data_IF_552061851694
#
_entry.id   IF_552061851694
#
_cell.length_a   1.000
_cell.length_b   1.000
_cell.length_c   1.000
_cell.angle_alpha   90.00
_cell.angle_beta   90.00
_cell.angle_gamma   90.00
#
_symmetry.space_group_name_H-M   'P 1'
#
loop_
_entity.id
_entity.type
_entity.pdbx_description
1 polymer ?
#
# COMPACT_ATOMS: atom_id res chain seq x y z
N UNK A 1 1.96 -35.65 0.22
CA UNK A 1 1.35 -35.58 -0.70
C UNK A 1 -0.17 -35.01 -0.47
N UNK A 2 -0.38 -33.67 -0.69
CA UNK A 2 -1.08 -32.69 -0.46
C UNK A 2 -2.20 -33.79 -1.22
N UNK A 3 -3.84 -34.14 -1.01
CA UNK A 3 -4.65 -34.02 -1.03
C UNK A 3 -5.48 -33.49 -2.10
N UNK A 4 -6.27 -33.91 -3.42
CA UNK A 4 -6.86 -32.59 -3.95
C UNK A 4 -7.76 -31.92 -3.47
N UNK A 5 -8.46 -33.02 -2.63
CA UNK A 5 -9.65 -32.28 -1.79
C UNK A 5 -9.12 -31.00 -0.61
N UNK A 6 -7.81 -31.19 -0.31
CA UNK A 6 -7.31 -30.35 -0.12
C UNK A 6 -6.73 -28.80 0.09
N UNK A 7 -6.32 -29.28 -1.68
CA UNK A 7 -5.91 -28.50 -2.22
C UNK A 7 -7.26 -27.70 -2.78
N UNK A 8 -8.34 -28.49 -3.12
CA UNK A 8 -9.88 -27.41 -3.72
C UNK A 8 -10.02 -26.67 -2.27
N UNK A 9 -10.16 -27.26 -1.64
CA UNK A 9 -10.67 -27.03 0.08
C UNK A 9 -9.88 -25.31 0.53
N UNK A 10 -9.06 -25.56 0.31
CA UNK A 10 -8.51 -24.30 0.57
C UNK A 10 -8.21 -23.57 -0.31
N UNK A 11 -7.95 -23.73 -1.63
CA UNK A 11 -8.17 -22.21 -2.94
C UNK A 11 -10.07 -22.13 -2.72
N UNK A 12 -10.44 -22.70 -2.41
CA UNK A 12 -12.35 -21.93 -1.86
C UNK A 12 -12.00 -21.17 -1.06
N UNK A 13 -11.59 -21.45 0.08
CA UNK A 13 -11.21 -20.89 1.44
C UNK A 13 -10.49 -19.36 1.32
N UNK A 14 -9.66 -19.43 0.61
CA UNK A 14 -8.37 -17.89 -0.10
C UNK A 14 -9.63 -17.40 -0.93
N UNK A 15 -10.56 -18.10 -1.69
CA UNK A 15 -11.47 -17.19 -2.40
C UNK A 15 -12.45 -16.18 -1.97
N UNK A 16 -12.78 -17.37 -1.06
CA UNK A 16 -14.28 -16.07 0.43
C UNK A 16 -13.26 -15.44 0.97
N UNK A 17 -12.24 -15.61 1.58
CA UNK A 17 -11.57 -14.82 2.50
C UNK A 17 -10.81 -13.33 1.69
N UNK A 18 -10.37 -13.78 0.03
CA UNK A 18 -10.62 -12.76 -0.61
C UNK A 18 -11.55 -11.65 -0.87
N UNK A 19 -12.53 -12.45 -1.03
CA UNK A 19 -14.40 -11.32 -1.46
C UNK A 19 -14.15 -10.71 0.06
N UNK A 20 -14.37 -11.22 1.07
CA UNK A 20 -14.12 -10.73 2.17
C UNK A 20 -13.33 -9.75 2.50
N UNK A 21 -12.20 -9.66 2.75
CA UNK A 21 -11.25 -8.85 2.59
C UNK A 21 -11.30 -7.37 1.66
N UNK A 22 -11.71 -7.49 0.27
CA UNK A 22 -12.45 -6.76 -0.30
C UNK A 22 -13.72 -6.32 -0.16
N UNK A 23 -14.73 -6.34 0.50
CA UNK A 23 -15.68 -5.72 1.18
C UNK A 23 -15.11 -5.18 2.33
N UNK A 24 -14.69 -5.31 2.92
CA UNK A 24 -13.85 -4.89 4.22
C UNK A 24 -13.22 -3.59 3.75
N UNK A 25 -12.46 -3.42 2.78
CA UNK A 25 -11.87 -2.38 2.23
C UNK A 25 -12.42 -1.50 1.48
N UNK A 26 -13.72 -1.55 0.76
CA UNK A 26 -14.63 -1.10 -0.07
C UNK A 26 -15.25 -0.27 1.25
N UNK A 27 -15.65 -1.03 2.50
CA UNK A 27 -16.69 -0.53 3.42
C UNK A 27 -15.93 0.84 4.39
N UNK A 28 -14.61 0.25 4.61
CA UNK A 28 -13.36 0.88 4.71
C UNK A 28 -13.16 2.78 4.08
N UNK A 29 -12.99 2.13 3.00
CA UNK A 29 -13.15 3.54 1.39
C UNK A 29 -14.23 4.36 2.03
N UNK A 30 -15.30 3.71 2.25
CA UNK A 30 -16.82 4.89 1.76
C UNK A 30 -16.84 5.29 3.06
N UNK A 31 -16.38 4.75 4.09
CA UNK A 31 -16.13 5.08 6.25
C UNK A 31 -15.07 6.80 5.78
N UNK A 32 -13.87 6.37 5.23
CA UNK A 32 -12.84 7.67 5.32
C UNK A 32 -13.30 8.46 4.39
N UNK A 33 -14.19 8.09 3.09
CA UNK A 33 -14.58 9.23 2.27
C UNK A 33 -15.55 10.31 3.09
N UNK A 34 -16.07 9.76 4.20
CA UNK A 34 -17.32 10.50 4.95
C UNK A 34 -16.48 11.25 6.03
N UNK A 35 -15.64 11.01 6.37
CA UNK A 35 -14.81 10.91 7.90
C UNK A 35 -13.63 12.10 7.28
N UNK A 36 -12.69 11.71 6.62
CA UNK A 36 -11.94 13.20 6.24
C UNK A 36 -12.11 13.37 4.71
N UNK A 37 -11.13 14.40 4.58
CA UNK A 37 -11.59 16.12 3.70
C UNK A 37 -10.75 15.08 2.78
N UNK A 38 -11.04 15.59 1.30
CA UNK A 38 -10.19 15.34 0.18
C UNK A 38 -9.39 15.71 -0.26
N UNK A 39 -8.20 14.84 -0.89
CA UNK A 39 -6.21 16.24 -1.46
C UNK A 39 -6.84 16.92 -2.43
N UNK A 40 -7.73 17.98 -1.91
CA UNK A 40 -8.26 19.43 -2.77
C UNK A 40 -6.99 20.76 -2.62
N UNK A 41 -7.55 21.81 -2.88
CA UNK A 41 -6.60 22.87 -2.49
C UNK A 41 -6.69 23.56 -1.47
N UNK A 42 -8.35 22.76 -0.63
CA UNK A 42 -8.48 23.39 0.63
C UNK A 42 -7.68 22.32 1.64
N UNK A 43 -7.84 21.54 1.61
CA UNK A 43 -6.81 20.63 2.64
C UNK A 43 -4.72 20.82 2.49
N UNK A 44 -4.62 21.18 1.05
CA UNK A 44 -3.45 21.56 0.67
C UNK A 44 -3.03 22.91 0.96
N UNK A 45 -3.71 23.88 1.40
CA UNK A 45 -3.34 25.09 1.96
C UNK A 45 -3.25 25.26 3.64
N UNK A 46 -3.97 24.34 3.88
CA UNK A 46 -3.78 23.87 5.45
C UNK A 46 -2.00 23.47 6.49
N UNK A 47 -2.11 23.47 7.49
CA UNK A 47 -0.71 24.18 8.11
C UNK A 47 -0.46 22.09 8.19
N UNK A 48 0.84 22.09 8.43
CA UNK A 48 1.59 20.60 8.42
C UNK A 48 0.99 20.02 9.05
N UNK A 49 0.87 20.66 10.34
CA UNK A 49 0.47 19.92 11.50
C UNK A 49 -0.73 19.10 11.09
N UNK A 50 -1.83 19.84 10.79
CA UNK A 50 -3.34 19.27 10.44
C UNK A 50 -2.94 18.21 9.20
N UNK A 51 -2.31 18.41 8.64
CA UNK A 51 -2.13 17.52 7.42
C UNK A 51 -1.24 16.41 7.59
N UNK A 52 -0.65 16.30 8.57
CA UNK A 52 0.04 14.92 9.20
C UNK A 52 -0.91 14.41 10.02
N UNK A 53 -1.70 15.14 11.02
CA UNK A 53 -2.35 14.64 11.78
C UNK A 53 -3.87 13.43 10.77
N UNK A 54 -4.19 14.38 9.97
CA UNK A 54 -5.23 13.94 9.15
C UNK A 54 -4.80 12.94 8.74
N UNK A 55 -3.55 12.65 7.94
CA UNK A 55 -2.97 10.86 7.40
C UNK A 55 -2.82 10.36 8.55
N UNK A 56 -2.74 10.71 9.46
CA UNK A 56 -2.07 9.94 10.86
C UNK A 56 -3.09 9.14 11.19
N UNK A 57 -4.36 9.68 11.39
CA UNK A 57 -5.67 9.10 12.09
C UNK A 57 -6.03 8.40 10.79
N UNK A 58 -6.03 8.75 9.72
CA UNK A 58 -6.62 7.71 8.48
C UNK A 58 -6.00 6.63 8.33
N UNK A 59 -4.59 6.55 8.73
CA UNK A 59 -3.55 5.23 9.10
C UNK A 59 -4.15 4.92 10.45
N UNK A 60 -4.08 5.15 11.05
CA UNK A 60 -4.44 4.79 12.32
C UNK A 60 -5.69 3.83 12.35
N UNK A 61 -7.00 4.61 11.75
CA UNK A 61 -7.72 3.79 11.66
C UNK A 61 -8.21 2.25 10.46
N UNK A 62 -7.48 2.53 9.68
CA UNK A 62 -7.17 1.93 9.12
C UNK A 62 -5.89 0.55 9.55
N UNK A 63 -4.76 0.56 9.99
CA UNK A 63 -4.32 -0.18 10.82
C UNK A 63 -4.99 -1.27 12.06
N UNK A 64 -5.79 -0.05 12.91
CA UNK A 64 -6.71 -0.61 13.51
C UNK A 64 -7.80 -1.57 12.95
N UNK A 65 -8.78 -1.30 11.91
CA UNK A 65 -9.33 -2.03 11.09
C UNK A 65 -9.01 -3.53 10.58
N UNK A 66 -7.63 -3.34 10.27
CA UNK A 66 -6.53 -4.52 9.55
C UNK A 66 -6.66 -5.43 10.62
N UNK A 67 -5.49 -4.74 12.06
CA UNK A 67 -5.64 -5.32 13.08
C UNK A 67 -6.77 -6.17 13.61
N UNK A 68 -7.71 -6.14 13.65
CA UNK A 68 -9.18 -6.34 14.49
C UNK A 68 -9.48 -7.19 13.63
N UNK A 69 -9.90 -7.17 12.07
CA UNK A 69 -10.37 -7.96 10.98
C UNK A 69 -10.04 -9.35 11.03
N UNK A 70 -8.38 -8.77 11.17
CA UNK A 70 -7.55 -10.52 11.00
C UNK A 70 -7.50 -11.04 12.66
N UNK A 71 -7.80 -10.57 13.84
CA UNK A 71 -7.87 -11.12 14.58
C UNK A 71 -9.31 -11.76 14.91
N UNK A 72 -10.40 -11.66 14.42
CA UNK A 72 -11.33 -11.70 14.19
C UNK A 72 -11.59 -13.32 12.94
N UNK A 73 -11.05 -13.02 12.16
CA UNK A 73 -10.81 -14.06 11.31
C UNK A 73 -10.17 -15.17 11.62
N UNK A 74 -9.28 -14.99 12.29
CA UNK A 74 -8.30 -16.21 12.80
C UNK A 74 -8.83 -17.36 13.66
N UNK A 75 -10.07 -16.78 14.24
CA UNK A 75 -10.83 -17.27 15.19
C UNK A 75 -12.28 -18.59 14.43
N UNK A 76 -12.31 -18.00 13.34
CA UNK A 76 -13.19 -18.74 12.46
C UNK A 76 -13.03 -19.91 11.86
N UNK A 77 -13.51 -21.08 11.72
CA UNK A 77 -13.63 -22.39 11.39
C UNK A 77 -13.66 -21.85 9.96
N UNK A 78 -12.57 -23.10 8.94
CA UNK A 78 -12.76 -22.75 7.73
C UNK A 78 -14.01 -23.35 7.28
N UNK A 79 -14.44 -22.93 6.05
CA UNK A 79 -15.85 -23.21 5.37
C UNK A 79 -15.33 -24.64 4.75
N UNK A 80 -14.42 -24.77 4.25
CA UNK A 80 -14.33 -26.21 3.38
C UNK A 80 -13.23 -26.48 3.98
N UNK A 81 -13.34 -27.81 4.55
CA UNK A 81 -12.54 -28.56 5.53
C UNK A 81 -11.31 -28.98 4.98
N UNK A 82 -9.87 -28.35 5.30
CA UNK A 82 -8.73 -28.79 5.19
C UNK A 82 -8.42 -28.47 6.56
N UNK A 83 -6.45 -29.05 6.63
CA UNK A 83 -5.56 -29.09 7.52
C UNK A 83 -5.81 -28.43 8.45
N UNK A 84 -5.73 -28.20 9.48
CA UNK A 84 -4.86 -26.32 10.56
C UNK A 84 -4.06 -25.97 10.16
N UNK A 85 -3.13 -26.46 10.18
CA UNK A 85 -1.43 -25.91 9.18
C UNK A 85 -1.54 -25.39 8.20
N UNK A 86 -2.64 -25.87 6.81
CA UNK A 86 -2.80 -24.98 5.75
C UNK A 86 -3.70 -23.74 5.90
N UNK A 87 -4.79 -23.97 7.16
CA UNK A 87 -6.02 -23.21 7.26
C UNK A 87 -4.84 -21.70 7.98
N UNK A 88 -4.09 -22.45 8.66
CA UNK A 88 -3.37 -20.56 9.34
C UNK A 88 -2.71 -19.90 8.34
N UNK A 89 -2.01 -21.03 7.44
CA UNK A 89 -0.97 -20.13 6.63
C UNK A 89 -2.09 -19.52 5.34
N UNK A 90 -3.49 -20.16 5.24
CA UNK A 90 -4.01 -18.88 4.26
C UNK A 90 -4.81 -18.23 5.04
N UNK A 91 -5.00 -18.51 6.17
CA UNK A 91 -5.10 -16.91 7.19
C UNK A 91 -4.65 -15.91 7.21
N UNK A 92 -3.24 -16.41 7.34
CA UNK A 92 -2.10 -15.27 7.92
C UNK A 92 -1.41 -14.52 6.31
N UNK A 93 -1.56 -15.13 5.35
CA UNK A 93 -0.96 -14.96 3.87
C UNK A 93 -2.08 -14.19 3.55
N UNK A 94 -3.55 -14.43 3.22
CA UNK A 94 -4.71 -14.20 2.61
C UNK A 94 -4.76 -13.17 3.22
N UNK A 95 -5.35 -13.03 4.15
CA UNK A 95 -5.56 -11.34 5.42
C UNK A 95 -4.32 -10.95 5.19
N UNK A 96 -3.52 -10.14 4.89
CA UNK A 96 -2.26 -9.56 5.10
C UNK A 96 -2.42 -9.34 3.39
N UNK A 97 -2.42 -10.34 2.42
CA UNK A 97 -2.23 -9.60 1.00
C UNK A 97 -3.19 -9.17 0.81
N UNK A 98 -4.84 -9.87 1.09
CA UNK A 98 -5.40 -9.06 0.02
C UNK A 98 -6.31 -7.77 1.09
N UNK A 99 -6.19 -7.69 2.15
CA UNK A 99 -6.43 -6.64 3.03
C UNK A 99 -4.99 -5.36 2.30
N UNK A 100 -4.37 -5.27 2.05
CA UNK A 100 -3.07 -4.43 1.15
C UNK A 100 -3.58 -4.17 0.05
N UNK A 101 -4.03 -5.44 -0.93
CA UNK A 101 -4.68 -4.96 -2.00
C UNK A 101 -5.72 -4.11 -2.44
N UNK A 102 -6.75 -4.45 -0.98
CA UNK A 102 -8.19 -3.42 -1.01
C UNK A 102 -7.74 -2.32 -0.55
N UNK A 103 -6.83 -2.01 0.45
CA UNK A 103 -6.21 -0.51 0.14
C UNK A 103 -5.44 0.24 -0.91
N UNK A 104 -5.01 -0.56 -1.67
CA UNK A 104 -4.52 0.34 -2.58
C UNK A 104 -5.56 0.29 -3.44
N UNK A 105 -6.23 -0.53 -3.89
CA UNK A 105 -7.51 -0.38 -4.77
C UNK A 105 -8.52 1.01 -4.08
N UNK A 106 -8.22 1.25 -2.90
CA UNK A 106 -9.95 2.17 -2.71
C UNK A 106 -9.25 3.19 -2.35
N UNK A 107 -8.02 3.37 -2.03
CA UNK A 107 -7.73 4.39 -0.81
C UNK A 107 -6.68 5.47 -1.74
N UNK A 108 -7.37 5.66 -2.87
CA UNK A 108 -6.94 6.84 -4.08
C UNK A 108 -6.63 8.18 -3.31
N UNK A 109 -7.26 8.95 -1.82
CA UNK A 109 -7.28 10.55 -1.45
C UNK A 109 -5.81 9.73 -1.04
N UNK A 110 -6.01 8.82 -0.19
CA UNK A 110 -4.77 8.44 1.01
C UNK A 110 -3.59 8.93 0.36
N UNK A 111 -3.46 8.25 -0.90
CA UNK A 111 -1.98 8.16 -1.63
C UNK A 111 -1.48 9.33 -2.10
N UNK A 112 -2.48 10.25 -2.64
CA UNK A 112 -2.75 11.55 -3.23
C UNK A 112 -1.83 12.73 -1.88
N UNK A 113 -2.72 12.62 -0.61
CA UNK A 113 -1.91 13.09 0.34
C UNK A 113 -0.87 12.73 0.48
N UNK A 114 0.01 11.72 0.82
CA UNK A 114 1.25 11.62 1.10
C UNK A 114 2.22 11.73 0.17
N UNK A 115 1.38 11.68 -0.94
CA UNK A 115 2.20 12.21 -2.17
C UNK A 115 2.58 13.28 -2.02
N UNK A 116 1.62 14.37 -1.99
CA UNK A 116 1.76 15.46 -1.61
C UNK A 116 2.43 15.90 -0.59
N UNK A 117 2.34 15.54 1.19
CA UNK A 117 3.67 15.73 1.71
C UNK A 117 5.15 15.53 1.51
N UNK A 118 5.38 14.43 1.18
CA UNK A 118 6.13 13.64 0.32
C UNK A 118 7.23 14.66 -0.88
N UNK A 119 6.26 15.30 -1.69
CA UNK A 119 6.61 16.35 -2.72
C UNK A 119 7.05 17.98 -1.80
N UNK A 120 6.22 18.57 -1.03
CA UNK A 120 6.22 19.86 -0.36
C UNK A 120 7.49 19.64 0.40
N UNK A 121 7.58 18.60 1.41
CA UNK A 121 8.34 18.86 2.72
C UNK A 121 9.81 17.66 2.55
N UNK A 122 9.81 16.32 1.90
CA UNK A 122 10.26 15.54 1.74
C UNK A 122 11.64 15.87 1.08
N UNK A 123 11.07 15.54 -0.55
CA UNK A 123 11.23 15.38 -2.02
C UNK A 123 13.26 16.30 -2.10
N UNK A 124 12.96 17.94 -1.41
CA UNK A 124 13.84 18.54 -1.04
C UNK A 124 15.26 18.37 -0.28
N UNK A 125 14.67 17.55 0.87
CA UNK A 125 15.93 16.86 1.27
C UNK A 125 16.65 15.40 0.71
N UNK A 126 15.56 14.73 -0.14
CA UNK A 126 16.15 13.67 -0.49
C UNK A 126 16.44 13.67 -1.58
N UNK A 127 16.32 14.86 -2.51
CA UNK A 127 16.87 15.18 -4.06
C UNK A 127 18.62 15.30 -3.64
N UNK A 128 19.10 15.99 -2.57
CA UNK A 128 20.03 16.11 -2.07
C UNK A 128 20.97 15.14 -1.68
N UNK A 129 20.40 14.03 -1.29
CA UNK A 129 21.24 12.55 -0.97
C UNK A 129 21.20 11.91 -2.38
N UNK A 130 20.14 11.58 -3.01
CA UNK A 130 19.83 11.00 -4.74
C UNK A 130 18.92 11.66 -5.42
N UNK A 131 20.12 11.61 -6.59
CA UNK A 131 20.14 12.86 -7.81
C UNK A 131 18.34 12.22 -8.16
N UNK A 132 17.24 13.08 -8.60
CA UNK A 132 16.13 12.80 -9.21
C UNK A 132 16.58 11.71 -10.86
N UNK A 133 17.35 11.31 -11.24
CA UNK A 133 18.05 10.48 -12.21
C UNK A 133 18.36 9.44 -12.38
N UNK A 134 18.77 9.11 -10.78
CA UNK A 134 19.74 8.23 -10.51
C UNK A 134 18.67 6.59 -10.22
N UNK A 135 19.66 5.77 -11.08
CA UNK A 135 18.93 4.43 -11.30
C UNK A 135 20.30 3.40 -11.20
N UNK A 136 19.65 2.14 -10.67
CA UNK A 136 21.10 1.27 -10.10
C UNK A 136 21.28 0.73 -11.34
N UNK A 137 19.87 0.59 -12.01
CA UNK A 137 20.10 -0.14 -14.07
C UNK A 137 21.55 0.51 -14.25
N UNK A 138 20.91 2.08 -14.41
CA UNK A 138 21.82 2.80 -15.28
C UNK A 138 23.50 2.97 -14.51
N UNK A 139 23.51 2.91 -13.38
CA UNK A 139 24.94 3.06 -12.52
C UNK A 139 25.59 1.91 -12.59
N UNK A 140 25.01 0.42 -12.63
CA UNK A 140 26.25 -0.71 -12.84
C UNK A 140 26.38 -0.58 -14.47
N UNK A 141 24.80 -0.57 -15.67
CA UNK A 141 25.05 -0.80 -16.94
C UNK A 141 25.50 0.20 -17.58
N UNK A 142 25.36 1.71 -17.29
CA UNK A 142 26.64 2.53 -17.81
C UNK A 142 27.99 2.05 -17.46
N UNK A 143 28.50 1.35 -18.56
CA UNK A 143 30.00 1.97 -19.29
C UNK A 143 30.53 3.07 -18.90
N UNK A 144 31.27 3.55 -18.64
CA UNK A 144 31.82 4.25 -18.58
C UNK A 144 32.36 4.97 -19.87
N UNK A 145 31.46 5.59 -20.52
CA UNK A 145 31.75 6.44 -21.95
C UNK A 145 31.95 8.00 -20.73
N UNK A 146 33.29 7.96 -21.35
CA UNK A 146 33.73 9.59 -20.86
C UNK A 146 33.26 10.09 -22.01
N UNK A 147 32.22 10.96 -21.32
CA UNK A 147 31.70 12.45 -22.11
C UNK A 147 32.31 13.63 -21.74
N UNK A 148 33.69 12.85 -22.26
CA UNK A 148 34.80 14.69 -22.20
C UNK A 148 34.55 15.31 -23.85
N UNK A 149 33.54 15.49 -23.92
CA UNK A 149 33.55 16.82 -24.97
C UNK A 149 32.40 17.21 -25.25
N UNK A 150 31.47 17.43 -24.48
CA UNK A 150 30.14 18.81 -25.05
C UNK A 150 29.70 19.87 -24.36
N UNK A 151 30.34 20.22 -23.71
CA UNK A 151 30.40 21.68 -22.76
C UNK A 151 30.81 22.64 -23.15
N UNK A 152 31.66 23.08 -24.50
CA UNK A 152 31.68 23.91 -24.73
C UNK A 152 31.47 24.23 -26.51
N UNK A 153 30.07 24.82 -26.12
CA UNK A 153 29.39 25.11 -27.30
C UNK A 153 27.84 25.50 -27.06
N UNK A 154 27.15 25.46 -26.28
CA UNK A 154 26.77 27.26 -26.80
C UNK A 154 26.32 28.48 -25.48
N UNK A 155 27.61 29.32 -25.43
CA UNK A 155 26.84 30.36 -25.11
C UNK A 155 26.39 31.44 -26.34
N UNK A 156 25.23 31.64 -26.23
CA UNK A 156 24.81 32.71 -26.35
C UNK A 156 23.46 33.36 -26.53
#
# INVERSE_FOLDING_TARGET
>A
MMDLGEVLGGTMNIVILALFYTLIGLLLSVLLYHLFDDCDKEWKAEHLAYQVGDIGLELGIIGSVAFWTTQITRGWAPIFPISKVLDLQIDTYVSGLFFAYAMFLFLEQLSEKVKFLYKEHVHKHIVRFIPPNWSVMKSVFASRKTNAKKDSAETY
#
